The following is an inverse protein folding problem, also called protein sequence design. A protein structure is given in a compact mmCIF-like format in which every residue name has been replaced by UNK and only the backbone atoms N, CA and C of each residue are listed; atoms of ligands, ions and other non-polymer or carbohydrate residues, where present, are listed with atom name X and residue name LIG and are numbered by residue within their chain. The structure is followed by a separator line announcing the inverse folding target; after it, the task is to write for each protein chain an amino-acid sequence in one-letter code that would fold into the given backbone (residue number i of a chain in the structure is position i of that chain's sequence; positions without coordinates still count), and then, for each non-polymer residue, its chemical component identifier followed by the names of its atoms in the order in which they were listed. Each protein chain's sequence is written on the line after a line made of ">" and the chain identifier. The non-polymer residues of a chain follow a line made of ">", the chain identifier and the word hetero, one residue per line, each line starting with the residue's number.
data_IF_020476821343
#
_entry.id   IF_020476821343
#
_cell.length_a   1.000
_cell.length_b   1.000
_cell.length_c   1.000
_cell.angle_alpha   90.00
_cell.angle_beta   90.00
_cell.angle_gamma   90.00
#
_symmetry.space_group_name_H-M   'P 1'
#
loop_
_entity.id
_entity.type
_entity.pdbx_description
1 polymer ?
#
# COMPACT_ATOMS: atom_id res chain seq x y z
N UNK A 1 6.68 6.58 18.80
CA UNK A 1 6.36 5.39 18.34
C UNK A 1 7.06 5.44 16.79
N UNK A 2 7.10 4.35 16.83
CA UNK A 2 7.91 4.24 15.10
C UNK A 2 7.20 3.36 14.30
N UNK A 3 6.52 3.68 13.38
CA UNK A 3 5.67 2.97 12.77
C UNK A 3 5.87 3.38 11.13
N UNK A 4 4.75 3.07 10.33
CA UNK A 4 4.80 3.01 8.67
C UNK A 4 3.82 3.65 8.35
N UNK A 5 3.74 5.27 7.40
CA UNK A 5 2.34 5.10 6.86
C UNK A 5 2.47 5.03 5.15
N UNK A 6 1.30 4.00 4.86
CA UNK A 6 1.41 3.06 4.31
C UNK A 6 0.06 4.30 2.93
N UNK A 7 0.59 4.24 1.86
CA UNK A 7 0.14 4.51 0.87
C UNK A 7 -0.21 3.43 -0.41
N UNK A 8 -1.30 3.79 -0.73
CA UNK A 8 -1.89 2.50 -2.12
C UNK A 8 -2.38 3.40 -2.92
N UNK A 9 -1.92 3.51 -4.25
CA UNK A 9 -2.02 3.92 -5.49
C UNK A 9 -2.72 3.19 -6.57
N UNK A 10 -3.79 3.86 -7.29
CA UNK A 10 -3.85 3.26 -8.42
C UNK A 10 -3.16 3.47 -9.44
N UNK A 11 -2.29 3.98 -9.52
CA UNK A 11 -1.34 4.58 -11.06
C UNK A 11 0.05 3.42 -10.60
N UNK A 12 1.20 3.58 -12.00
CA UNK A 12 2.73 3.28 -12.00
C UNK A 12 3.08 3.86 -11.29
N UNK A 13 4.56 3.47 -10.66
CA UNK A 13 5.57 4.39 -9.98
C UNK A 13 5.76 6.21 -10.80
N UNK A 14 6.00 5.76 -12.01
CA UNK A 14 6.44 6.34 -12.97
C UNK A 14 4.72 7.61 -12.92
N UNK A 15 3.67 7.21 -13.54
CA UNK A 15 2.87 7.93 -13.56
C UNK A 15 2.35 9.02 -12.36
N UNK A 16 2.26 8.45 -10.90
CA UNK A 16 2.64 8.87 -9.07
C UNK A 16 3.42 9.73 -9.15
N UNK A 17 4.99 9.47 -9.42
CA UNK A 17 6.18 10.83 -9.84
C UNK A 17 5.75 11.71 -10.29
N UNK A 18 5.14 11.26 -11.29
CA UNK A 18 5.13 12.74 -12.66
C UNK A 18 3.88 13.16 -12.24
N UNK A 19 2.93 13.30 -11.30
CA UNK A 19 1.88 13.75 -11.16
C UNK A 19 1.61 14.62 -10.09
N UNK A 20 1.49 16.45 -10.16
CA UNK A 20 1.10 17.02 -8.93
C UNK A 20 0.46 16.52 -8.11
N UNK A 21 -0.92 15.88 -8.36
CA UNK A 21 -1.82 14.91 -7.52
C UNK A 21 -1.83 14.15 -6.67
N UNK A 22 -1.05 13.71 -5.76
CA UNK A 22 -0.13 12.59 -5.31
C UNK A 22 -1.74 12.01 -4.43
N UNK A 23 -3.46 13.02 -4.07
CA UNK A 23 -4.45 12.43 -3.75
C UNK A 23 -5.43 11.64 -4.41
N UNK A 24 -5.38 12.12 -5.38
CA UNK A 24 -6.58 11.79 -6.32
C UNK A 24 -6.78 10.17 -6.98
N UNK A 25 -5.62 9.11 -7.03
CA UNK A 25 -6.07 8.00 -7.18
C UNK A 25 -5.71 7.37 -6.04
N UNK A 26 -5.66 7.92 -4.89
CA UNK A 26 -5.05 6.78 -3.60
C UNK A 26 -6.34 5.72 -3.47
N UNK A 27 -6.48 4.31 -3.00
CA UNK A 27 -7.14 3.30 -3.04
C UNK A 27 -7.19 3.15 -1.50
N UNK A 28 -6.05 3.08 -0.77
CA UNK A 28 -6.39 3.12 0.94
C UNK A 28 -4.97 4.29 1.08
N UNK A 29 -5.28 4.47 2.46
CA UNK A 29 -3.87 4.62 3.21
C UNK A 29 -4.24 4.36 4.67
N UNK A 30 -3.73 3.79 5.65
CA UNK A 30 -3.37 3.97 6.91
C UNK A 30 -1.64 3.46 7.49
N UNK A 31 -1.95 4.15 8.96
CA UNK A 31 -0.76 3.66 9.62
C UNK A 31 -0.45 2.55 10.62
N UNK A 32 0.71 1.97 10.13
CA UNK A 32 1.16 0.41 10.47
C UNK A 32 2.24 0.60 11.62
N UNK A 33 2.38 -0.21 12.37
CA UNK A 33 3.12 -0.34 13.07
C UNK A 33 4.31 -1.26 12.54
N UNK A 34 5.51 -1.17 13.48
CA UNK A 34 6.54 -1.87 12.39
C UNK A 34 6.85 -3.03 12.14
N UNK A 35 6.06 -4.09 12.54
CA UNK A 35 5.94 -5.58 12.40
C UNK A 35 4.67 -5.96 11.67
N UNK A 36 3.90 -4.61 11.44
CA UNK A 36 2.86 -5.09 10.51
C UNK A 36 2.72 -4.99 8.83
N UNK A 37 3.96 -4.96 8.54
CA UNK A 37 4.32 -4.48 7.45
C UNK A 37 4.94 -6.06 6.54
N UNK A 38 4.91 -7.34 6.99
CA UNK A 38 6.13 -8.46 6.51
C UNK A 38 5.00 -9.27 5.43
N UNK A 39 3.66 -8.94 5.50
CA UNK A 39 2.62 -9.25 4.52
C UNK A 39 3.61 -8.85 3.26
N UNK A 40 3.37 -7.61 2.99
CA UNK A 40 4.07 -7.04 1.83
C UNK A 40 5.44 -7.55 1.59
N UNK A 41 6.79 -7.72 2.56
CA UNK A 41 7.53 -8.67 2.50
C UNK A 41 7.55 -10.23 1.96
N UNK A 42 6.23 -10.54 2.35
CA UNK A 42 6.18 -12.26 1.98
C UNK A 42 5.67 -12.08 0.34
N UNK A 43 4.86 -11.01 0.34
CA UNK A 43 4.45 -11.21 -1.04
C UNK A 43 5.62 -11.22 -1.70
N UNK A 44 6.75 -10.35 -1.30
CA UNK A 44 7.58 -9.66 -2.40
C UNK A 44 8.27 -11.72 -2.55
N UNK A 45 8.65 -11.90 -1.42
CA UNK A 45 9.66 -13.19 -1.32
C UNK A 45 9.29 -14.35 -2.07
N UNK A 46 7.15 -14.17 -2.26
CA UNK A 46 6.45 -15.12 -2.94
C UNK A 46 6.69 -14.51 -4.67
N UNK A 47 7.44 -13.37 -5.14
CA UNK A 47 7.69 -13.23 -6.69
C UNK A 47 6.31 -12.10 -6.65
N UNK A 48 5.09 -12.44 -5.99
CA UNK A 48 3.82 -11.55 -5.50
C UNK A 48 3.85 -10.16 -6.02
N UNK A 49 5.30 -9.25 -5.57
CA UNK A 49 5.05 -7.94 -5.67
C UNK A 49 6.53 -7.70 -5.37
N UNK A 50 7.04 -6.71 -6.44
CA UNK A 50 8.13 -6.22 -6.46
C UNK A 50 8.74 -4.83 -6.12
N UNK A 51 9.69 -4.91 -4.79
CA UNK A 51 10.16 -4.24 -4.28
C UNK A 51 11.24 -3.04 -4.93
N UNK A 52 10.95 -1.49 -4.84
CA UNK A 52 11.84 -0.75 -5.64
C UNK A 52 12.72 -0.49 -5.27
N UNK A 53 12.08 0.17 -3.72
CA UNK A 53 13.21 1.00 -2.89
C UNK A 53 12.94 0.79 -1.76
N UNK A 54 14.27 0.95 -0.92
CA UNK A 54 14.54 -0.12 0.34
C UNK A 54 15.26 0.94 1.48
N UNK A 55 14.97 2.58 0.97
CA UNK A 55 15.45 3.47 2.42
C UNK A 55 14.17 3.64 2.98
N UNK A 56 13.05 3.34 3.25
CA UNK A 56 12.13 3.93 4.29
C UNK A 56 11.45 5.63 4.02
N UNK A 57 12.05 6.19 2.77
CA UNK A 57 11.66 7.75 2.18
C UNK A 57 10.73 7.25 0.70
N UNK A 58 9.93 6.80 0.48
CA UNK A 58 9.29 5.50 1.06
C UNK A 58 10.14 4.33 0.38
N UNK A 59 9.91 3.17 0.74
CA UNK A 59 9.74 1.75 0.59
C UNK A 59 8.56 1.61 0.19
N UNK A 60 8.96 1.10 -1.78
CA UNK A 60 8.12 1.05 -2.61
C UNK A 60 7.82 -0.11 -3.15
N UNK A 61 6.82 -0.70 -3.21
CA UNK A 61 6.37 -1.86 -3.87
C UNK A 61 5.31 -1.77 -4.87
N UNK A 62 5.13 -2.82 -6.56
CA UNK A 62 4.49 -3.22 -6.99
C UNK A 62 3.30 -4.06 -6.89
N UNK A 63 1.98 -4.05 -6.85
CA UNK A 63 1.69 -5.81 -6.25
C UNK A 63 0.47 -5.35 -7.51
N UNK A 64 -0.45 -6.76 -7.82
CA UNK A 64 -1.45 -6.88 -8.57
C UNK A 64 -2.51 -6.42 -7.69
N UNK A 65 -3.98 -5.88 -7.89
CA UNK A 65 -4.94 -5.94 -7.14
C UNK A 65 -5.37 -6.77 -6.59
N UNK A 66 -5.50 -8.18 -7.03
CA UNK A 66 -5.54 -9.67 -6.75
C UNK A 66 -4.96 -9.93 -5.93
N UNK A 67 -3.71 -9.53 -5.98
CA UNK A 67 -3.04 -10.34 -4.39
C UNK A 67 -2.85 -9.31 -3.75
N UNK A 68 -3.27 -8.29 -3.78
CA UNK A 68 -3.22 -7.07 -2.25
C UNK A 68 -4.38 -6.85 -1.72
N UNK A 69 -5.57 -6.61 -2.44
CA UNK A 69 -6.89 -6.48 -2.03
C UNK A 69 -7.44 -7.52 -1.27
N UNK A 70 -7.23 -8.87 -0.21
CA UNK A 70 -7.27 -9.69 0.22
C UNK A 70 -6.64 -9.26 1.52
N UNK A 71 -5.51 -8.51 1.25
CA UNK A 71 -4.81 -7.92 2.91
C UNK A 71 -5.64 -6.67 3.15
N UNK A 72 -6.13 -6.22 2.22
CA UNK A 72 -7.09 -4.64 2.94
C UNK A 72 -8.70 -4.62 2.71
N UNK A 73 -9.26 -5.69 1.61
CA UNK A 73 -10.89 -5.74 1.91
C UNK A 73 -11.87 -5.61 3.35
N UNK A 74 -10.94 -6.62 4.04
CA UNK A 74 -11.34 -6.51 5.53
C UNK A 74 -10.68 -6.09 6.55
N UNK A 75 -9.82 -4.87 6.15
CA UNK A 75 -9.35 -4.16 6.76
C UNK A 75 -7.70 -4.49 6.70
N UNK A 76 -6.89 -3.81 7.24
CA UNK A 76 -4.89 -4.09 6.71
C UNK A 76 -4.61 -4.91 8.00
N UNK A 77 -4.12 -5.57 8.03
CA UNK A 77 -3.36 -6.37 8.91
C UNK A 77 -3.22 -5.84 10.26
N UNK A 78 -2.58 -4.39 10.56
CA UNK A 78 -2.43 -3.75 11.40
C UNK A 78 -3.44 -2.84 12.16
N UNK A 79 -4.94 -3.08 12.21
CA UNK A 79 -5.87 -2.83 12.72
C UNK A 79 -6.05 -3.58 14.35
N UNK A 80 -5.06 -4.58 14.57
CA UNK A 80 -5.12 -4.26 15.85
C UNK A 80 -4.94 -3.46 17.11
N UNK A 81 -5.95 -3.65 17.57
CA UNK A 81 -5.73 -2.59 18.74
C UNK A 81 -5.99 -0.98 18.82
N UNK A 82 -5.79 -0.22 17.21
CA UNK A 82 -5.34 0.81 17.11
C UNK A 82 -6.44 1.42 15.59
N UNK A 83 -7.36 1.72 14.91
CA UNK A 83 -7.79 1.75 14.03
C UNK A 83 -7.94 3.47 13.37
N UNK A 84 -7.43 3.83 13.89
CA UNK A 84 -7.17 5.79 13.59
C UNK A 84 -6.57 5.75 12.32
N UNK A 85 -6.59 6.74 11.84
CA UNK A 85 -5.99 7.06 9.99
C UNK A 85 -6.48 6.13 8.71
N UNK A 86 -7.22 4.86 9.14
CA UNK A 86 -7.30 3.71 8.27
C UNK A 86 -8.46 4.57 7.25
N UNK A 87 -8.38 4.68 6.09
CA UNK A 87 -9.35 5.27 5.16
C UNK A 87 -8.78 3.92 3.94
N UNK A 88 -10.27 3.38 3.75
CA UNK A 88 -10.01 2.36 2.13
C UNK A 88 -11.11 3.21 1.18
N UNK A 89 -10.62 3.36 0.20
CA UNK A 89 -11.86 3.44 -0.66
C UNK A 89 -12.09 2.01 -1.08
N UNK A 90 -13.22 1.57 -0.97
CA UNK A 90 -13.69 0.20 -1.63
C UNK A 90 -14.49 0.60 -2.79
N UNK A 91 -15.09 1.27 -2.77
CA UNK A 91 -15.46 1.93 -4.58
C UNK A 91 -14.35 1.66 -5.94
N UNK A 92 -13.33 2.46 -5.14
CA UNK A 92 -12.14 2.56 -6.20
C UNK A 92 -11.39 1.08 -6.41
N UNK A 93 -11.57 0.14 -5.69
CA UNK A 93 -10.92 -0.75 -5.76
C UNK A 93 -11.64 -1.96 -6.25
N UNK A 94 -13.23 -1.79 -6.01
CA UNK A 94 -13.73 -2.44 -6.75
C UNK A 94 -14.23 -2.21 -8.08
N UNK A 95 -13.54 -1.17 -8.30
CA UNK A 95 -13.50 -0.56 -10.34
C UNK A 95 -12.32 -1.23 -10.81
N UNK A 96 -11.01 -1.55 -10.20
CA UNK A 96 -10.12 -2.28 -10.75
C UNK A 96 -9.92 -3.26 -11.40
N UNK A 97 -9.79 -3.37 -12.88
CA UNK A 97 -9.56 -4.72 -13.44
C UNK A 97 -8.63 -5.54 -12.55
N UNK A 98 -9.00 -6.99 -13.23
CA UNK A 98 -8.52 -8.01 -12.27
C UNK A 98 -6.69 -7.60 -13.25
N UNK A 99 -5.81 -8.00 -11.96
CA UNK A 99 -4.33 -7.87 -13.05
C UNK A 99 -3.60 -6.48 -12.87
N UNK A 100 -4.52 -5.50 -12.39
CA UNK A 100 -4.05 -4.15 -12.27
C UNK A 100 -3.39 -3.59 -11.65
N UNK A 101 -1.58 -3.09 -11.75
CA UNK A 101 -0.74 -2.80 -11.00
C UNK A 101 -1.10 -1.92 -10.39
N UNK A 102 -0.84 -1.94 -8.97
CA UNK A 102 -0.85 -1.06 -7.74
C UNK A 102 0.35 -0.80 -7.31
N UNK A 103 0.84 0.64 -6.52
CA UNK A 103 1.77 1.16 -6.30
C UNK A 103 1.89 1.29 -4.72
N UNK A 104 2.38 0.83 -3.50
CA UNK A 104 2.57 0.65 -2.26
C UNK A 104 3.92 1.49 -1.87
N UNK A 105 3.24 2.52 -1.26
CA UNK A 105 4.68 3.48 -0.25
C UNK A 105 4.36 3.23 0.91
N UNK A 106 5.77 2.71 1.44
CA UNK A 106 5.43 2.68 2.98
C UNK A 106 6.74 4.09 3.24
N UNK A 107 5.90 4.23 4.18
CA UNK A 107 6.66 5.54 4.38
C UNK A 107 7.06 5.69 6.28
N UNK A 108 8.40 5.89 6.36
CA UNK A 108 9.03 5.95 8.04
C UNK A 108 8.70 7.08 8.62
N UNK A 109 7.89 6.67 9.64
CA UNK A 109 7.16 8.27 10.40
C UNK A 109 8.41 8.31 11.62
N UNK A 110 9.91 8.11 11.25
CA UNK A 110 10.76 8.80 12.10
C UNK A 110 11.11 9.76 12.20
#
# INVERSE_FOLDING_TARGET
>A
MIGWWVVVDSRTPSERDASDDKKKFLVASWEAHVFNMRFLDDLAKQGKAKQHSFNGYPNRYTVTVDEFAPFIVNGPPSLQGDNSKVTIHHDKIAKLQSGHMLTVDVWDQN
#
